data_IF_605413176843
#
_entry.id   IF_605413176843
#
_cell.length_a   1.000
_cell.length_b   1.000
_cell.length_c   1.000
_cell.angle_alpha   90.00
_cell.angle_beta   90.00
_cell.angle_gamma   90.00
#
_symmetry.space_group_name_H-M   'P 1'
#
loop_
_entity.id
_entity.type
_entity.pdbx_description
1 polymer ?
#
# COMPACT_ATOMS: atom_id res chain seq x y z
N UNK A 1 27.27 77.81 5.30
CA UNK A 1 26.82 76.17 4.22
C UNK A 1 27.20 74.95 4.88
N UNK A 2 27.04 74.88 6.30
CA UNK A 2 27.80 73.75 7.02
C UNK A 2 26.31 72.80 7.88
N UNK A 3 25.50 73.39 7.79
CA UNK A 3 23.84 72.89 8.71
C UNK A 3 23.23 71.84 8.29
N UNK A 4 23.28 71.96 6.58
CA UNK A 4 22.57 71.05 5.59
C UNK A 4 23.38 69.71 5.31
N UNK A 5 24.24 69.35 5.90
CA UNK A 5 25.33 68.22 5.29
C UNK A 5 24.84 67.31 6.44
N UNK A 6 24.76 67.56 7.99
CA UNK A 6 24.10 66.75 8.68
C UNK A 6 23.25 66.50 8.87
N UNK A 7 21.67 66.52 7.94
CA UNK A 7 20.43 66.37 7.88
C UNK A 7 20.25 65.12 6.92
N UNK A 8 21.43 65.23 5.61
CA UNK A 8 21.40 64.17 4.67
C UNK A 8 21.80 62.69 5.25
N UNK A 9 23.36 62.76 6.17
CA UNK A 9 23.72 61.51 6.44
C UNK A 9 22.91 60.59 7.24
N UNK A 10 22.31 61.34 8.16
CA UNK A 10 21.21 60.75 9.12
C UNK A 10 19.81 60.10 8.30
N UNK A 11 19.31 60.75 7.06
CA UNK A 11 18.16 59.88 6.74
C UNK A 11 18.84 59.02 5.57
N UNK A 12 20.17 58.40 5.28
CA UNK A 12 20.60 57.58 4.51
C UNK A 12 21.52 56.44 5.55
N UNK A 13 21.29 56.53 6.83
CA UNK A 13 21.50 55.69 7.98
C UNK A 13 20.10 54.96 8.42
N UNK A 14 19.15 55.88 8.13
CA UNK A 14 17.70 55.30 8.51
C UNK A 14 17.48 54.42 7.72
N UNK A 15 17.40 54.77 6.63
CA UNK A 15 16.98 53.83 5.88
C UNK A 15 17.58 52.65 5.21
N UNK A 16 18.87 52.78 5.25
CA UNK A 16 20.06 51.46 5.80
C UNK A 16 19.75 50.35 6.59
N UNK A 17 19.36 50.87 7.90
CA UNK A 17 18.95 50.06 8.56
C UNK A 17 17.22 49.62 9.01
N UNK A 18 16.73 50.17 7.69
CA UNK A 18 14.54 49.35 7.42
C UNK A 18 15.54 48.45 6.55
N UNK A 19 16.54 48.38 6.06
CA UNK A 19 16.50 47.08 4.91
C UNK A 19 17.44 46.25 5.16
N UNK A 20 17.76 45.65 6.63
CA UNK A 20 18.45 45.16 7.12
C UNK A 20 17.64 43.88 7.75
N UNK A 21 16.59 44.57 8.17
CA UNK A 21 15.77 43.62 9.61
C UNK A 21 14.62 42.55 8.11
N UNK A 22 14.41 42.33 7.26
CA UNK A 22 13.79 41.20 6.42
C UNK A 22 14.48 40.20 5.58
N UNK A 23 14.75 39.63 6.77
CA UNK A 23 15.87 38.04 6.47
C UNK A 23 14.19 37.12 6.81
N UNK A 24 13.68 37.00 5.52
CA UNK A 24 12.97 35.65 6.06
C UNK A 24 13.32 34.74 6.54
N UNK A 25 13.52 33.72 7.39
CA UNK A 25 13.86 32.35 7.48
C UNK A 25 13.52 32.02 5.99
N UNK A 26 14.39 31.10 5.79
CA UNK A 26 14.40 30.57 4.83
C UNK A 26 13.86 29.45 5.66
N UNK A 27 12.64 28.83 5.07
CA UNK A 27 11.45 28.09 5.23
C UNK A 27 12.69 26.76 4.28
N UNK A 28 12.73 26.16 5.89
CA UNK A 28 13.03 24.41 5.74
C UNK A 28 11.98 24.12 4.65
N UNK A 29 12.41 23.97 3.19
CA UNK A 29 12.03 23.17 2.65
C UNK A 29 11.74 22.40 3.28
N UNK A 30 11.07 21.08 4.28
CA UNK A 30 10.97 19.73 4.26
C UNK A 30 11.04 19.34 2.96
N UNK A 31 12.92 18.86 2.86
CA UNK A 31 13.00 17.92 2.01
C UNK A 31 11.88 16.62 1.61
N UNK A 32 11.10 17.06 0.43
CA UNK A 32 10.38 16.15 0.13
C UNK A 32 10.78 14.80 -0.30
N UNK A 33 10.84 13.63 0.48
CA UNK A 33 11.96 12.86 0.29
C UNK A 33 11.12 12.54 -0.95
N UNK A 34 11.91 12.45 -2.33
CA UNK A 34 11.57 12.69 -3.51
C UNK A 34 11.15 10.69 -3.85
N UNK A 35 9.92 10.02 -3.78
CA UNK A 35 9.70 8.66 -3.57
C UNK A 35 10.61 8.62 -4.99
N UNK A 36 11.29 7.53 -4.71
CA UNK A 36 12.49 7.19 -6.47
C UNK A 36 11.01 6.41 -7.29
N UNK A 37 11.56 6.81 -8.51
CA UNK A 37 10.41 6.10 -9.08
C UNK A 37 10.21 4.90 -9.29
N UNK A 38 9.09 4.16 -9.48
CA UNK A 38 9.05 2.43 -9.25
C UNK A 38 10.10 2.31 -10.79
N UNK A 39 10.15 0.98 -10.78
CA UNK A 39 11.17 0.47 -12.17
C UNK A 39 10.86 -0.91 -12.32
N UNK A 40 10.50 -0.75 -13.75
CA UNK A 40 9.67 -2.30 -14.46
C UNK A 40 10.52 -2.41 -15.63
N UNK A 41 10.40 -4.16 -15.24
CA UNK A 41 11.54 -4.44 -16.42
C UNK A 41 10.95 -5.76 -17.00
N UNK A 42 10.21 -5.42 -18.00
CA UNK A 42 9.35 -6.50 -18.62
C UNK A 42 10.80 -8.06 -19.76
N UNK A 43 10.59 -8.67 -19.41
CA UNK A 43 11.45 -9.73 -19.91
C UNK A 43 10.65 -10.75 -20.93
N UNK A 44 11.05 -10.90 -21.88
CA UNK A 44 10.00 -11.30 -23.12
C UNK A 44 10.95 -12.41 -23.31
N UNK A 45 10.32 -13.59 -23.65
CA UNK A 45 11.16 -14.91 -24.10
C UNK A 45 10.67 -14.75 -25.80
N UNK A 46 11.96 -14.99 -26.11
CA UNK A 46 12.28 -14.74 -28.08
C UNK A 46 12.32 -16.08 -28.57
N UNK A 47 12.49 -16.86 -27.86
CA UNK A 47 12.59 -18.32 -28.22
C UNK A 47 11.86 -19.36 -29.18
N UNK A 48 12.43 -20.02 -29.85
CA UNK A 48 12.03 -20.83 -31.01
C UNK A 48 10.63 -21.32 -30.72
N UNK A 49 10.09 -21.79 -29.38
CA UNK A 49 8.82 -22.20 -29.32
C UNK A 49 7.54 -20.87 -29.39
N UNK A 50 8.43 -19.53 -29.21
CA UNK A 50 6.93 -18.80 -29.16
C UNK A 50 6.39 -18.49 -30.65
N UNK A 51 6.94 -19.35 -31.98
CA UNK A 51 6.39 -19.67 -33.25
C UNK A 51 4.49 -20.46 -32.90
N UNK A 52 4.91 -20.91 -32.03
CA UNK A 52 3.45 -21.80 -31.59
C UNK A 52 2.61 -21.15 -31.75
N UNK A 53 1.09 -21.70 -32.33
CA UNK A 53 -0.06 -20.83 -33.16
C UNK A 53 -1.13 -21.39 -32.11
N UNK A 54 -1.65 -21.37 -30.92
CA UNK A 54 -1.84 -21.64 -29.62
C UNK A 54 -2.70 -21.06 -28.37
N UNK A 55 -2.57 -19.44 -28.98
CA UNK A 55 -3.12 -18.54 -28.51
C UNK A 55 -4.24 -17.39 -29.27
N UNK A 56 -5.42 -17.66 -29.11
CA UNK A 56 -6.34 -16.94 -29.99
C UNK A 56 -6.41 -16.89 -31.82
N UNK A 57 -5.88 -18.42 -32.21
CA UNK A 57 -5.15 -18.67 -33.48
C UNK A 57 -4.09 -18.05 -34.02
N UNK A 58 -3.38 -16.99 -33.42
CA UNK A 58 -2.14 -16.27 -33.72
C UNK A 58 -1.11 -16.98 -33.01
N UNK A 59 0.19 -16.73 -33.01
CA UNK A 59 1.43 -16.94 -32.74
C UNK A 59 1.27 -16.85 -31.26
N UNK A 60 2.09 -17.55 -30.21
CA UNK A 60 2.62 -16.97 -28.75
C UNK A 60 3.32 -15.64 -29.13
N UNK A 61 4.18 -15.38 -30.01
CA UNK A 61 4.92 -13.72 -29.99
C UNK A 61 3.86 -13.46 -30.67
N UNK A 62 3.00 -13.14 -31.32
CA UNK A 62 2.07 -12.40 -31.77
C UNK A 62 1.50 -11.83 -30.85
N UNK A 63 0.89 -12.95 -29.64
CA UNK A 63 -0.12 -12.31 -28.47
C UNK A 63 1.21 -11.46 -27.93
N UNK A 64 2.01 -11.67 -27.55
CA UNK A 64 3.32 -11.19 -26.61
C UNK A 64 2.99 -9.96 -27.00
N UNK A 65 3.72 -9.65 -28.88
CA UNK A 65 3.20 -8.07 -29.32
C UNK A 65 2.45 -7.02 -28.80
N UNK A 66 1.11 -8.19 -28.76
CA UNK A 66 -0.10 -6.85 -28.93
C UNK A 66 -0.54 -6.85 -27.45
N UNK A 67 -0.22 -7.84 -26.03
CA UNK A 67 -0.15 -7.40 -25.38
C UNK A 67 1.27 -6.28 -24.54
N UNK A 68 2.05 -5.96 -25.17
CA UNK A 68 3.28 -5.14 -24.81
C UNK A 68 2.73 -3.91 -25.78
N UNK A 69 2.18 -3.43 -26.83
CA UNK A 69 1.97 -2.38 -27.09
C UNK A 69 0.84 -2.04 -26.42
N UNK A 70 -0.35 -2.82 -25.70
CA UNK A 70 -1.44 -2.13 -25.07
C UNK A 70 -0.78 -1.90 -23.58
N UNK A 71 -0.18 -2.80 -23.18
CA UNK A 71 0.97 -2.16 -21.99
C UNK A 71 1.61 -0.94 -21.93
N UNK A 72 2.76 -1.04 -23.12
CA UNK A 72 3.71 0.83 -23.36
C UNK A 72 2.51 2.11 -23.55
N UNK A 73 0.99 1.82 -24.16
CA UNK A 73 -0.13 2.77 -24.18
C UNK A 73 -0.68 2.56 -23.01
N UNK A 74 -0.75 2.01 -21.85
CA UNK A 74 -1.44 1.72 -20.25
C UNK A 74 -0.09 2.34 -19.14
N UNK A 75 0.92 2.45 -19.45
CA UNK A 75 1.71 2.61 -18.30
C UNK A 75 1.84 4.08 -18.08
N UNK A 76 1.90 4.01 -16.86
CA UNK A 76 2.01 5.52 -16.25
C UNK A 76 3.50 6.13 -16.02
N UNK A 77 2.92 7.64 -16.64
CA UNK A 77 4.67 8.50 -17.09
C UNK A 77 5.43 8.75 -15.84
N UNK A 78 4.69 8.09 -14.18
CA UNK A 78 5.56 7.89 -13.26
C UNK A 78 6.52 6.58 -13.04
N UNK A 79 5.98 5.41 -14.56
CA UNK A 79 7.11 4.38 -14.09
C UNK A 79 8.26 4.02 -14.74
N UNK A 80 9.39 3.85 -14.43
CA UNK A 80 10.79 3.64 -15.62
C UNK A 80 10.17 2.33 -15.66
N UNK A 81 10.29 2.22 -17.42
CA UNK A 81 9.93 0.94 -18.06
C UNK A 81 10.95 0.39 -18.60
N UNK A 82 11.16 -0.66 -18.70
CA UNK A 82 12.65 -0.86 -19.79
C UNK A 82 11.78 -2.21 -20.42
N UNK A 83 12.26 -3.06 -21.21
CA UNK A 83 11.96 -4.03 -22.33
C UNK A 83 13.35 -4.92 -22.14
N UNK A 84 13.64 -6.01 -21.57
CA UNK A 84 14.74 -7.61 -22.25
C UNK A 84 14.16 -8.50 -22.82
N UNK A 85 15.16 -9.34 -23.85
CA UNK A 85 14.85 -9.79 -24.80
C UNK A 85 15.75 -11.37 -24.08
N UNK A 86 15.20 -12.32 -24.08
CA UNK A 86 16.16 -13.82 -24.45
C UNK A 86 15.63 -14.73 -25.22
N UNK A 87 16.87 -15.22 -25.74
CA UNK A 87 16.87 -15.83 -27.24
C UNK A 87 16.31 -15.17 -28.98
N UNK A 88 16.69 -13.85 -28.53
CA UNK A 88 16.53 -13.01 -29.55
C UNK A 88 17.39 -13.01 -30.80
N UNK A 89 18.73 -13.39 -30.79
CA UNK A 89 19.93 -12.77 -31.39
C UNK A 89 20.53 -13.83 -31.82
N UNK A 90 20.83 -14.92 -31.50
CA UNK A 90 21.29 -16.33 -31.80
C UNK A 90 20.55 -17.74 -32.41
N UNK A 91 20.67 -17.53 -33.69
CA UNK A 91 20.07 -18.53 -33.67
C UNK A 91 20.32 -19.88 -34.37
N UNK A 92 21.49 -20.69 -33.98
CA UNK A 92 22.47 -21.34 -33.97
C UNK A 92 21.96 -22.81 -32.65
N UNK A 93 23.36 -23.77 -33.45
CA UNK A 93 22.17 -24.47 -32.37
C UNK A 93 23.95 -24.94 -31.42
N UNK A 94 24.68 -23.94 -31.04
CA UNK A 94 25.45 -23.85 -29.58
C UNK A 94 24.80 -23.64 -28.56
N UNK A 95 24.76 -24.05 -27.61
CA UNK A 95 23.97 -23.82 -27.34
C UNK A 95 24.83 -23.01 -25.79
N UNK A 96 26.21 -23.14 -25.71
CA UNK A 96 27.47 -22.16 -24.93
C UNK A 96 27.01 -20.93 -25.44
N UNK A 97 26.68 -20.18 -26.77
CA UNK A 97 26.27 -19.47 -27.65
C UNK A 97 25.32 -18.86 -27.15
N UNK A 98 24.16 -20.12 -27.30
CA UNK A 98 22.57 -19.58 -26.94
C UNK A 98 22.29 -19.10 -25.86
N UNK A 99 23.06 -19.75 -24.47
CA UNK A 99 22.95 -19.62 -23.15
C UNK A 99 23.25 -18.40 -22.95
N UNK A 100 23.54 -17.07 -23.59
CA UNK A 100 24.19 -16.10 -23.36
C UNK A 100 23.17 -14.81 -23.98
N UNK A 101 22.68 -15.20 -24.85
CA UNK A 101 21.40 -14.86 -25.35
C UNK A 101 20.61 -13.65 -24.87
N UNK A 102 20.81 -12.62 -24.15
CA UNK A 102 19.75 -11.47 -23.39
C UNK A 102 20.24 -10.29 -24.00
N UNK A 103 19.20 -9.32 -24.38
CA UNK A 103 19.84 -8.49 -24.36
C UNK A 103 18.69 -7.10 -24.13
N UNK A 104 19.23 -6.13 -23.65
CA UNK A 104 18.28 -4.91 -23.16
C UNK A 104 17.89 -4.31 -24.51
N UNK A 105 16.07 -4.63 -24.91
CA UNK A 105 15.98 -4.35 -26.27
C UNK A 105 15.40 -2.88 -26.41
N UNK A 106 14.89 -2.30 -25.14
CA UNK A 106 14.73 -1.03 -24.60
C UNK A 106 15.28 -0.50 -23.05
N UNK A 107 16.02 0.49 -23.30
CA UNK A 107 16.42 1.07 -21.68
C UNK A 107 15.12 1.23 -20.78
N UNK A 108 15.80 1.31 -19.61
CA UNK A 108 15.14 1.92 -18.06
C UNK A 108 14.72 2.97 -18.29
N UNK A 109 13.84 3.68 -18.24
CA UNK A 109 13.36 5.09 -18.54
C UNK A 109 11.90 5.18 -18.33
N UNK A 110 11.67 6.59 -18.34
CA UNK A 110 10.76 7.26 -19.24
C UNK A 110 10.68 6.89 -20.41
N UNK A 111 8.91 6.26 -20.79
CA UNK A 111 8.65 5.40 -22.12
C UNK A 111 8.33 6.49 -23.35
N UNK A 112 9.26 6.03 -24.27
CA UNK A 112 8.77 6.82 -25.22
C UNK A 112 7.84 5.55 -26.17
N UNK A 113 6.38 5.98 -26.21
CA UNK A 113 5.64 4.91 -26.77
C UNK A 113 6.39 4.58 -28.23
N UNK A 114 6.78 5.51 -29.07
CA UNK A 114 6.82 5.35 -30.02
C UNK A 114 7.88 4.36 -30.50
N UNK A 115 9.39 4.21 -29.86
CA UNK A 115 10.44 3.81 -29.91
C UNK A 115 10.38 2.14 -29.60
N UNK A 116 9.48 2.51 -28.41
CA UNK A 116 9.50 1.24 -27.51
C UNK A 116 8.03 0.23 -28.69
N UNK A 117 7.73 0.52 -28.92
CA UNK A 117 6.64 0.14 -29.77
C UNK A 117 7.28 -0.34 -31.04
N UNK A 118 8.27 0.38 -31.68
CA UNK A 118 9.12 0.28 -32.78
C UNK A 118 10.50 -0.85 -32.45
N UNK A 119 10.36 -1.30 -31.07
CA UNK A 119 11.89 -2.06 -30.91
C UNK A 119 10.62 -3.49 -30.87
N UNK A 120 9.75 -3.50 -30.27
CA UNK A 120 9.22 -5.08 -29.48
C UNK A 120 8.34 -5.22 -31.57
N UNK A 121 8.46 -4.19 -32.18
CA UNK A 121 8.15 -5.07 -33.45
C UNK A 121 8.72 -5.56 -34.53
N UNK A 122 10.25 -5.59 -33.86
CA UNK A 122 11.26 -5.77 -34.38
C UNK A 122 11.23 -7.82 -34.05
N UNK A 123 11.13 -8.11 -33.10
CA UNK A 123 11.22 -9.35 -32.49
C UNK A 123 10.86 -10.44 -33.16
N UNK A 124 11.56 -11.56 -33.52
CA UNK A 124 11.42 -12.67 -34.42
C UNK A 124 11.43 -13.97 -33.58
N UNK A 125 10.65 -14.54 -33.06
CA UNK A 125 11.37 -15.96 -32.52
C UNK A 125 12.15 -16.82 -32.93
N UNK A 126 13.52 -16.85 -32.16
CA UNK A 126 14.69 -17.45 -32.88
C UNK A 126 15.83 -18.40 -32.06
N UNK A 127 15.76 -18.42 -31.17
CA UNK A 127 16.95 -18.81 -30.09
C UNK A 127 16.48 -20.22 -29.06
N UNK A 128 17.62 -19.92 -28.28
CA UNK A 128 17.76 -20.81 -27.29
C UNK A 128 16.87 -19.86 -25.48
N UNK A 129 16.96 -20.70 -24.58
CA UNK A 129 15.56 -20.00 -23.47
C UNK A 129 16.42 -19.90 -22.49
N UNK A 130 16.69 -18.46 -22.17
CA UNK A 130 18.31 -18.63 -21.41
C UNK A 130 17.94 -17.47 -19.94
N UNK A 131 16.53 -18.59 -19.49
CA UNK A 131 15.68 -17.85 -18.31
C UNK A 131 16.60 -17.20 -17.68
N UNK A 132 17.62 -18.00 -16.39
CA UNK A 132 18.36 -17.75 -15.50
C UNK A 132 19.36 -16.60 -15.71
N UNK A 133 19.98 -16.09 -16.68
CA UNK A 133 20.89 -14.92 -17.61
C UNK A 133 20.13 -14.27 -17.71
N UNK A 134 19.08 -13.96 -18.32
CA UNK A 134 17.90 -13.02 -18.18
C UNK A 134 17.36 -12.26 -16.92
N UNK A 135 17.26 -13.12 -16.33
CA UNK A 135 16.70 -12.25 -14.57
C UNK A 135 18.24 -11.90 -14.11
N UNK A 136 19.38 -12.21 -14.01
CA UNK A 136 20.24 -11.57 -13.82
C UNK A 136 21.04 -9.97 -14.31
N UNK A 137 20.80 -10.08 -15.40
CA UNK A 137 20.61 -9.27 -16.27
C UNK A 137 19.59 -7.86 -16.49
N UNK A 138 18.02 -8.62 -15.81
CA UNK A 138 16.93 -7.78 -15.61
C UNK A 138 17.28 -6.82 -14.03
N UNK A 139 18.27 -7.87 -12.80
CA UNK A 139 18.16 -6.86 -11.95
C UNK A 139 19.52 -6.19 -12.09
N UNK A 140 20.11 -6.16 -13.30
CA UNK A 140 21.21 -5.17 -12.79
C UNK A 140 20.68 -4.26 -13.59
N UNK A 141 19.84 -4.06 -14.64
CA UNK A 141 19.17 -3.19 -15.40
C UNK A 141 18.18 -1.84 -14.25
N UNK A 142 17.47 -3.08 -13.67
CA UNK A 142 17.03 -2.18 -12.26
C UNK A 142 17.82 -1.56 -10.96
N UNK A 143 18.93 -1.92 -11.12
CA UNK A 143 19.93 -1.04 -10.16
C UNK A 143 19.96 0.26 -9.91
N UNK A 144 20.15 0.51 -8.54
CA UNK A 144 20.06 1.98 -8.14
C UNK A 144 18.84 2.51 -7.78
N UNK A 145 18.82 3.60 -7.45
CA UNK A 145 16.90 4.03 -6.42
C UNK A 145 16.73 3.20 -5.42
N UNK A 146 15.62 4.12 -4.67
CA UNK A 146 15.32 3.28 -3.51
C UNK A 146 13.39 2.95 -3.74
N UNK A 147 12.87 3.40 -5.10
CA UNK A 147 11.42 2.90 -5.75
C UNK A 147 11.61 0.98 -5.78
N UNK A 148 10.40 1.52 -5.92
CA UNK A 148 9.89 -0.42 -6.01
C UNK A 148 10.56 -0.81 -7.47
N UNK A 149 11.07 -2.38 -7.77
CA UNK A 149 11.57 -2.87 -8.51
C UNK A 149 11.58 -4.25 -8.83
N UNK A 150 10.33 -4.05 -10.17
CA UNK A 150 10.02 -5.34 -10.56
C UNK A 150 10.16 -5.59 -12.05
N UNK A 151 10.64 -7.35 -12.46
CA UNK A 151 10.87 -7.96 -13.47
C UNK A 151 9.41 -8.19 -13.60
N UNK A 152 9.01 -8.63 -14.94
CA UNK A 152 7.79 -9.06 -15.27
C UNK A 152 8.45 -10.48 -16.25
N UNK A 153 8.31 -11.67 -15.75
CA UNK A 153 9.05 -12.34 -17.19
C UNK A 153 7.74 -13.54 -17.79
N UNK A 154 8.09 -13.16 -19.04
CA UNK A 154 7.25 -13.89 -19.71
C UNK A 154 7.85 -14.43 -20.64
N UNK A 155 7.01 -15.99 -20.27
CA UNK A 155 8.37 -17.15 -21.11
C UNK A 155 6.90 -18.58 -21.62
N UNK A 156 7.33 -18.88 -22.45
CA UNK A 156 6.26 -20.24 -23.43
C UNK A 156 7.19 -21.79 -22.82
N UNK A 157 8.35 -21.50 -22.39
CA UNK A 157 9.04 -22.59 -22.45
C UNK A 157 9.87 -22.96 -20.61
N UNK A 158 10.49 -24.35 -20.96
CA UNK A 158 11.61 -24.22 -19.67
C UNK A 158 12.93 -23.85 -19.87
N UNK A 159 13.80 -23.71 -19.08
CA UNK A 159 14.99 -22.92 -19.37
C UNK A 159 15.49 -24.32 -19.59
N UNK A 160 16.68 -24.05 -21.03
CA UNK A 160 17.08 -24.79 -21.71
C UNK A 160 18.68 -24.42 -21.51
N UNK A 161 19.23 -23.73 -20.51
CA UNK A 161 20.46 -23.26 -20.23
C UNK A 161 21.17 -23.81 -19.02
N UNK A 162 20.63 -25.01 -19.03
CA UNK A 162 22.03 -25.88 -17.74
C UNK A 162 24.08 -25.38 -17.73
N UNK A 163 24.03 -25.27 -16.74
CA UNK A 163 23.61 -25.48 -14.96
C UNK A 163 23.30 -25.05 -14.60
N UNK A 164 23.14 -23.53 -14.99
CA UNK A 164 22.34 -22.26 -13.92
C UNK A 164 20.63 -22.36 -14.07
N UNK A 165 20.31 -22.97 -12.56
CA UNK A 165 18.96 -23.20 -12.23
C UNK A 165 18.49 -21.51 -12.43
N UNK A 166 17.25 -21.66 -13.31
CA UNK A 166 16.44 -19.71 -12.67
C UNK A 166 15.93 -19.74 -11.48
N UNK A 167 15.66 -21.05 -10.57
CA UNK A 167 14.68 -20.85 -9.65
C UNK A 167 16.34 -20.64 -8.05
N UNK A 168 17.58 -20.73 -8.32
CA UNK A 168 18.47 -20.71 -8.03
C UNK A 168 18.81 -19.09 -8.18
N UNK A 169 18.75 -18.91 -9.35
CA UNK A 169 19.15 -17.30 -9.79
C UNK A 169 18.25 -16.26 -8.84
N UNK A 170 16.64 -16.88 -9.28
CA UNK A 170 15.80 -15.73 -8.37
C UNK A 170 16.23 -15.67 -6.67
N UNK A 171 16.25 -16.96 -5.89
CA UNK A 171 16.99 -16.80 -4.40
C UNK A 171 18.31 -15.96 -4.51
N UNK A 172 18.90 -15.97 -5.24
CA UNK A 172 20.08 -15.36 -5.33
C UNK A 172 19.70 -13.82 -5.55
N UNK A 173 19.21 -13.09 -6.11
CA UNK A 173 18.60 -12.44 -6.36
C UNK A 173 17.55 -11.47 -5.31
N UNK A 174 16.68 -12.29 -4.72
CA UNK A 174 16.54 -11.69 -3.56
C UNK A 174 17.21 -11.99 -2.33
N UNK A 175 18.34 -12.32 -1.90
CA UNK A 175 19.36 -12.75 -1.29
C UNK A 175 20.30 -11.39 -0.84
N UNK A 176 20.39 -10.81 -2.24
CA UNK A 176 21.08 -9.58 -2.46
C UNK A 176 19.94 -8.55 -1.68
N UNK A 177 19.06 -8.34 -1.39
CA UNK A 177 18.17 -7.40 -0.22
C UNK A 177 17.88 -6.44 -1.06
N UNK A 178 17.51 -6.34 -2.45
CA UNK A 178 17.33 -5.11 -3.01
C UNK A 178 15.94 -4.90 -3.66
N UNK A 179 15.50 -5.22 -2.99
CA UNK A 179 13.85 -5.04 -2.86
C UNK A 179 13.04 -5.52 -4.17
N UNK A 180 13.43 -5.99 -4.65
CA UNK A 180 13.29 -6.72 -6.20
C UNK A 180 12.23 -7.82 -6.09
N UNK A 181 10.75 -7.61 -6.96
CA UNK A 181 10.19 -8.66 -6.88
C UNK A 181 9.97 -9.48 -8.49
N UNK A 182 10.00 -10.92 -8.43
CA UNK A 182 9.77 -11.09 -9.73
C UNK A 182 8.67 -11.65 -10.10
N UNK A 183 7.72 -11.47 -11.10
CA UNK A 183 6.48 -12.19 -11.22
C UNK A 183 7.05 -12.74 -12.31
N UNK A 184 6.29 -14.07 -12.79
CA UNK A 184 6.17 -14.71 -13.89
C UNK A 184 4.71 -15.21 -14.76
N UNK A 185 4.90 -14.68 -16.07
CA UNK A 185 4.05 -14.90 -16.94
C UNK A 185 3.76 -16.56 -17.84
N UNK A 186 3.55 -17.64 -17.69
CA UNK A 186 3.73 -18.65 -18.24
C UNK A 186 2.63 -18.50 -19.82
N UNK A 187 3.04 -18.81 -20.51
CA UNK A 187 2.08 -18.85 -21.89
C UNK A 187 2.08 -20.16 -22.22
N UNK A 188 0.60 -20.59 -22.23
CA UNK A 188 0.37 -22.20 -22.44
C UNK A 188 1.13 -23.31 -21.95
N UNK A 189 1.49 -22.96 -20.14
CA UNK A 189 2.51 -23.83 -19.40
C UNK A 189 1.91 -25.15 -19.63
N UNK A 190 3.03 -26.14 -20.09
CA UNK A 190 2.99 -27.02 -19.48
C UNK A 190 3.09 -27.66 -17.43
N UNK A 191 3.35 -28.92 -17.24
CA UNK A 191 3.50 -28.93 -15.73
C UNK A 191 5.04 -28.68 -15.57
N UNK A 192 6.28 -28.86 -15.70
CA UNK A 192 7.47 -28.72 -15.79
C UNK A 192 7.56 -27.45 -15.47
N UNK A 193 7.65 -26.57 -16.93
CA UNK A 193 7.37 -24.76 -16.65
C UNK A 193 6.86 -24.53 -15.42
N UNK A 194 5.53 -25.03 -15.70
CA UNK A 194 4.13 -24.43 -14.43
C UNK A 194 5.56 -24.11 -12.91
N UNK A 195 5.93 -25.67 -12.61
CA UNK A 195 6.66 -25.54 -11.49
C UNK A 195 8.08 -24.46 -11.82
N UNK A 196 8.88 -24.69 -12.72
CA UNK A 196 10.24 -23.77 -12.93
C UNK A 196 9.19 -21.95 -12.13
N UNK A 197 8.45 -21.83 -13.24
CA UNK A 197 7.66 -20.20 -13.36
C UNK A 197 7.02 -20.18 -11.98
N UNK A 198 6.89 -20.84 -11.12
CA UNK A 198 6.37 -20.80 -9.81
C UNK A 198 7.52 -20.74 -9.16
N UNK A 199 8.30 -21.40 -8.78
CA UNK A 199 9.88 -21.69 -7.93
C UNK A 199 10.36 -20.30 -7.96
N UNK A 200 10.54 -19.50 -9.75
CA UNK A 200 10.84 -18.18 -9.55
C UNK A 200 10.30 -17.05 -8.87
N UNK A 201 8.76 -16.76 -9.37
CA UNK A 201 8.03 -15.73 -8.37
C UNK A 201 8.15 -16.38 -7.03
N UNK A 202 7.85 -17.36 -6.50
CA UNK A 202 7.94 -17.57 -5.01
C UNK A 202 9.04 -16.86 -4.36
N UNK A 203 10.60 -17.23 -5.02
CA UNK A 203 11.37 -17.03 -4.40
C UNK A 203 12.04 -15.57 -4.14
N UNK A 204 11.19 -14.39 -4.77
CA UNK A 204 11.32 -13.46 -4.80
C UNK A 204 9.82 -12.27 -4.10
N UNK A 205 8.80 -13.12 -3.57
CA UNK A 205 7.87 -12.65 -2.83
C UNK A 205 6.69 -12.46 -4.42
N UNK A 206 6.74 -13.02 -5.44
CA UNK A 206 6.22 -12.63 -6.81
C UNK A 206 5.38 -13.47 -6.64
N UNK A 207 4.46 -13.13 -7.96
CA UNK A 207 3.36 -14.00 -8.51
C UNK A 207 3.71 -14.99 -9.88
N UNK A 208 2.91 -16.05 -9.93
CA UNK A 208 3.27 -16.76 -11.01
C UNK A 208 1.51 -16.95 -11.90
N UNK A 209 1.15 -16.98 -12.86
CA UNK A 209 0.44 -16.62 -13.56
C UNK A 209 0.14 -17.36 -14.78
N UNK A 210 -0.67 -18.32 -14.87
CA UNK A 210 -0.89 -19.15 -16.45
C UNK A 210 -1.57 -17.77 -17.16
N UNK A 211 -1.25 -18.15 -18.30
CA UNK A 211 -2.22 -17.13 -19.51
C UNK A 211 -2.35 -18.21 -20.70
N UNK A 212 -3.41 -18.26 -21.39
CA UNK A 212 -3.91 -19.17 -22.61
C UNK A 212 -4.69 -17.81 -23.41
N UNK A 213 -4.69 -16.93 -22.81
CA UNK A 213 -5.58 -15.70 -24.03
C UNK A 213 -5.03 -14.75 -24.23
N UNK A 214 -4.97 -13.93 -24.87
CA UNK A 214 -4.55 -12.49 -25.47
C UNK A 214 -4.47 -11.56 -24.50
N UNK A 215 -6.19 -11.33 -24.07
CA UNK A 215 -6.25 -10.35 -23.20
C UNK A 215 -6.39 -10.57 -21.98
N UNK A 216 -6.54 -11.55 -21.36
CA UNK A 216 -5.40 -12.64 -20.22
C UNK A 216 -4.49 -11.54 -20.11
N UNK A 217 -3.39 -11.85 -20.86
CA UNK A 217 -1.72 -11.12 -20.80
C UNK A 217 -1.89 -9.89 -20.81
N UNK A 218 -2.30 -8.86 -21.17
CA UNK A 218 -2.67 -7.92 -21.38
C UNK A 218 -3.11 -7.40 -20.33
N UNK A 219 -4.55 -7.88 -19.37
CA UNK A 219 -3.97 -7.61 -18.48
C UNK A 219 -3.53 -7.74 -17.05
N UNK A 220 -2.88 -8.83 -17.03
CA UNK A 220 -2.48 -9.51 -16.44
C UNK A 220 -0.94 -8.55 -16.46
N UNK A 221 -0.47 -8.10 -17.24
CA UNK A 221 0.92 -7.18 -17.50
C UNK A 221 0.52 -5.99 -16.96
N UNK A 222 -0.64 -5.40 -17.05
CA UNK A 222 -0.68 -4.36 -17.01
C UNK A 222 -1.28 -4.15 -15.50
N UNK A 223 -1.78 -5.07 -15.13
CA UNK A 223 -2.26 -5.19 -13.46
C UNK A 223 -0.48 -5.14 -12.53
N UNK A 224 0.34 -5.86 -12.92
CA UNK A 224 1.66 -5.76 -12.18
C UNK A 224 2.91 -4.62 -12.41
N UNK A 225 2.03 -3.82 -13.76
CA UNK A 225 2.79 -2.79 -13.98
C UNK A 225 2.30 -1.79 -13.08
N UNK A 226 0.65 -2.13 -12.78
CA UNK A 226 0.14 -0.58 -11.83
C UNK A 226 0.64 -0.96 -10.59
N UNK A 227 1.07 -2.33 -10.40
CA UNK A 227 1.03 -2.91 -8.80
C UNK A 227 2.61 -2.07 -8.61
N UNK A 228 3.79 -1.82 -9.54
CA UNK A 228 4.83 -1.57 -9.59
C UNK A 228 4.87 0.17 -9.12
N UNK A 229 3.67 0.64 -9.84
CA UNK A 229 3.38 2.29 -9.59
C UNK A 229 2.75 2.81 -8.21
N UNK A 230 2.56 1.28 -7.51
CA UNK A 230 1.62 1.75 -5.93
C UNK A 230 2.72 2.09 -5.34
N UNK A 231 3.01 2.90 -4.70
CA UNK A 231 3.94 3.53 -3.37
C UNK A 231 4.36 2.51 -2.70
N UNK A 232 5.73 1.88 -2.30
CA UNK A 232 6.05 0.83 -1.23
C UNK A 232 5.90 1.92 -0.09
N UNK A 233 4.99 2.04 0.75
CA UNK A 233 4.80 2.39 1.95
C UNK A 233 5.86 1.55 2.81
N UNK A 234 7.15 2.10 3.28
CA UNK A 234 7.99 1.77 4.28
C UNK A 234 7.52 2.01 5.07
N UNK A 235 7.40 1.26 6.20
CA UNK A 235 7.34 1.34 7.62
C UNK A 235 7.82 2.30 8.45
N UNK A 236 7.53 3.60 8.81
CA UNK A 236 8.54 4.79 9.85
C UNK A 236 8.52 3.79 10.95
N UNK A 237 10.13 3.48 11.38
CA UNK A 237 9.81 3.16 12.94
C UNK A 237 9.75 4.08 13.88
N UNK A 238 8.56 4.25 14.74
CA UNK A 238 8.77 5.07 15.76
C UNK A 238 8.45 3.90 16.83
N UNK A 239 8.59 5.79 17.96
CA UNK A 239 8.05 4.56 19.47
C UNK A 239 7.03 5.42 19.90
N UNK A 240 6.27 4.71 20.64
CA UNK A 240 4.83 5.16 21.42
C UNK A 240 5.29 5.60 22.78
N UNK A 241 5.01 6.32 23.33
CA UNK A 241 4.55 6.98 24.15
C UNK A 241 4.24 6.26 25.77
N UNK A 242 4.22 6.64 26.96
CA UNK A 242 3.71 6.21 28.52
C UNK A 242 2.51 6.61 28.07
N UNK A 243 2.16 8.13 27.99
CA UNK A 243 0.88 8.84 28.12
C UNK A 243 0.98 9.73 26.77
N UNK A 244 -0.60 10.13 26.28
CA UNK A 244 -0.76 10.98 25.24
C UNK A 244 -0.09 12.26 25.51
N UNK A 245 0.43 13.32 26.58
CA UNK A 245 1.04 14.20 26.38
C UNK A 245 2.38 13.97 25.92
N UNK A 246 2.97 12.89 26.46
CA UNK A 246 4.65 12.83 25.78
C UNK A 246 4.46 12.04 24.51
N UNK A 247 3.60 11.42 23.73
CA UNK A 247 3.38 10.96 22.64
C UNK A 247 3.42 11.80 21.31
N UNK A 248 4.21 10.41 20.15
CA UNK A 248 4.68 11.21 18.81
C UNK A 248 3.88 11.80 17.92
N UNK A 249 3.53 12.80 17.15
CA UNK A 249 2.65 13.16 16.22
C UNK A 249 3.02 12.49 15.07
N UNK A 250 1.62 12.00 14.51
CA UNK A 250 2.03 10.38 13.59
C UNK A 250 1.34 11.39 12.35
N UNK A 251 1.56 11.69 11.30
CA UNK A 251 0.74 11.81 9.47
C UNK A 251 0.36 10.26 9.59
N UNK A 252 -0.36 10.58 8.41
CA UNK A 252 -1.46 9.54 7.40
C UNK A 252 0.62 8.61 6.84
N UNK A 253 0.30 7.66 7.83
CA UNK A 253 1.47 6.72 6.85
C UNK A 253 1.08 5.19 7.64
N UNK A 254 2.31 4.43 7.11
CA UNK A 254 2.46 3.07 8.32
C UNK A 254 3.56 3.11 9.32
N UNK A 255 3.85 2.31 10.22
CA UNK A 255 4.39 2.80 11.64
C UNK A 255 4.87 1.18 11.99
N UNK A 256 6.36 1.46 12.46
CA UNK A 256 6.64 0.13 13.52
C UNK A 256 7.10 0.47 14.21
N UNK A 257 6.45 -0.15 15.60
CA UNK A 257 7.17 0.00 17.36
C UNK A 257 7.32 -1.61 17.72
N UNK A 258 7.67 -1.35 18.82
CA UNK A 258 7.64 -2.83 19.87
C UNK A 258 7.19 -2.54 21.16
N UNK A 259 5.91 -3.40 21.18
CA UNK A 259 5.19 -2.79 22.59
C UNK A 259 5.93 -4.40 23.76
N UNK A 260 6.12 -3.95 24.85
CA UNK A 260 6.45 -4.54 26.21
C UNK A 260 5.00 -5.71 26.49
N UNK A 261 4.87 -6.53 26.96
CA UNK A 261 3.85 -7.48 27.78
C UNK A 261 3.14 -6.40 28.81
N UNK A 262 1.67 -6.58 28.77
CA UNK A 262 1.17 -5.15 29.73
C UNK A 262 1.09 -3.90 29.46
N UNK A 263 2.23 -3.18 28.26
CA UNK A 263 2.82 -2.21 28.01
C UNK A 263 1.23 -1.38 27.41
N UNK A 264 1.58 0.05 27.56
CA UNK A 264 0.30 0.71 26.70
C UNK A 264 1.29 1.76 26.14
N UNK A 265 0.83 2.19 24.96
CA UNK A 265 1.74 2.62 23.69
C UNK A 265 0.47 3.69 23.30
N UNK A 266 0.97 4.71 23.12
CA UNK A 266 0.26 6.18 22.64
C UNK A 266 0.98 6.89 21.99
N UNK A 267 0.35 7.51 20.35
CA UNK A 267 0.59 8.04 19.90
C UNK A 267 -0.58 9.48 19.96
N UNK A 268 -0.37 10.32 19.05
CA UNK A 268 -1.13 11.53 18.35
C UNK A 268 -1.72 11.64 17.16
N UNK A 269 -2.72 12.03 17.16
CA UNK A 269 -3.14 12.39 14.87
C UNK A 269 -3.60 14.13 15.19
N UNK A 270 -3.54 14.48 14.50
CA UNK A 270 -4.03 15.90 14.61
C UNK A 270 -5.30 15.46 13.06
N UNK A 271 -6.74 15.64 13.29
CA UNK A 271 -7.89 15.80 12.88
C UNK A 271 -8.71 16.79 12.49
N UNK A 272 -8.56 17.47 11.65
CA UNK A 272 -9.27 18.77 10.96
C UNK A 272 -10.90 18.75 11.02
N UNK A 273 -11.44 19.40 10.89
CA UNK A 273 -13.22 19.27 10.73
C UNK A 273 -12.94 19.25 9.52
N UNK A 274 -14.37 17.84 9.21
CA UNK A 274 -14.73 17.30 8.12
C UNK A 274 -14.00 15.81 7.66
N UNK A 275 -12.44 15.84 8.54
CA UNK A 275 -11.85 14.88 8.40
C UNK A 275 -12.73 13.47 8.80
N UNK A 276 -11.56 12.22 8.63
CA UNK A 276 -12.04 10.49 9.31
C UNK A 276 -10.62 10.15 9.26
N UNK A 277 -10.51 10.27 10.63
CA UNK A 277 -9.46 9.03 11.50
C UNK A 277 -9.62 7.98 11.21
N UNK A 278 -9.00 7.40 10.46
CA UNK A 278 -8.77 5.78 10.59
C UNK A 278 -7.63 5.14 10.53
N UNK A 279 -7.01 4.39 11.94
CA UNK A 279 -5.96 3.60 12.50
C UNK A 279 -6.23 2.14 12.41
N UNK A 280 -5.18 1.44 12.22
CA UNK A 280 -5.56 -0.22 13.14
C UNK A 280 -3.90 -0.57 13.18
N UNK A 281 -4.65 -1.18 14.43
CA UNK A 281 -2.81 -1.71 14.77
C UNK A 281 -3.04 -3.33 14.40
N UNK A 282 -1.33 -4.20 14.45
CA UNK A 282 -1.09 -5.41 14.15
C UNK A 282 -0.04 -5.82 14.70
N UNK A 283 -0.34 -6.35 15.61
CA UNK A 283 0.60 -7.49 16.53
C UNK A 283 0.97 -8.80 15.99
N UNK A 284 2.24 -9.05 15.92
CA UNK A 284 2.94 -10.66 15.30
C UNK A 284 3.27 -11.04 16.50
N UNK A 285 3.10 -12.20 16.59
CA UNK A 285 3.74 -13.18 17.86
C UNK A 285 5.14 -13.22 16.87
N UNK A 286 6.47 -12.80 17.33
CA UNK A 286 7.77 -13.51 17.12
C UNK A 286 8.18 -14.71 18.31
N UNK A 287 7.26 -14.89 19.11
CA UNK A 287 7.62 -15.98 20.39
C UNK A 287 5.95 -16.67 21.05
N UNK A 288 6.30 -17.66 21.73
CA UNK A 288 5.58 -18.28 22.50
C UNK A 288 4.66 -17.56 23.38
N UNK A 289 3.29 -17.29 23.59
CA UNK A 289 2.56 -16.43 24.80
C UNK A 289 1.12 -17.33 25.05
N UNK A 290 0.65 -16.82 26.22
CA UNK A 290 -0.21 -17.56 26.31
C UNK A 290 -1.37 -17.39 25.72
N UNK A 291 -2.19 -18.19 25.85
CA UNK A 291 -3.68 -18.35 24.76
C UNK A 291 -4.62 -17.06 24.69
N UNK A 292 -4.66 -16.51 25.79
CA UNK A 292 -6.08 -15.76 25.97
C UNK A 292 -4.92 -14.34 26.48
N UNK A 293 -4.71 -13.65 25.17
CA UNK A 293 -3.90 -12.46 24.78
C UNK A 293 -5.17 -11.77 24.02
N UNK A 294 -4.80 -10.34 23.98
CA UNK A 294 -6.03 -9.64 22.79
C UNK A 294 -4.79 -8.22 22.81
N UNK A 295 -5.53 -7.49 21.86
CA UNK A 295 -4.94 -6.07 21.34
C UNK A 295 -6.35 -5.50 21.56
N UNK A 296 -6.05 -4.13 21.94
CA UNK A 296 -7.11 -3.14 21.75
C UNK A 296 -6.55 -1.92 21.46
N UNK A 297 -7.37 -1.39 20.14
CA UNK A 297 -6.86 0.22 19.50
C UNK A 297 -8.38 1.12 20.20
N UNK A 298 -8.28 2.30 21.03
CA UNK A 298 -8.58 3.03 21.43
C UNK A 298 -8.21 4.69 20.82
N UNK A 299 -9.09 5.46 20.39
CA UNK A 299 -9.25 7.03 19.99
C UNK A 299 -9.31 7.32 21.47
N UNK A 300 -8.81 8.42 21.81
CA UNK A 300 -9.40 9.34 23.32
C UNK A 300 -9.08 10.52 22.91
N UNK A 301 -9.58 11.75 23.46
CA UNK A 301 -9.68 13.28 23.38
C UNK A 301 -7.88 13.34 24.38
N UNK A 302 -7.10 14.58 24.48
CA UNK A 302 -6.07 14.95 25.16
C UNK A 302 -5.99 14.80 26.93
N UNK A 303 -7.31 15.02 27.14
CA UNK A 303 -8.07 14.53 28.55
C UNK A 303 -8.22 13.05 28.89
N UNK A 304 -7.71 12.13 28.06
CA UNK A 304 -7.86 10.62 28.58
C UNK A 304 -9.55 10.70 28.19
N UNK A 305 -10.62 11.05 27.57
CA UNK A 305 -11.88 10.48 27.48
C UNK A 305 -12.16 10.10 25.88
N UNK A 306 -12.27 8.85 26.53
CA UNK A 306 -12.43 7.90 25.08
C UNK A 306 -13.41 8.75 24.10
N UNK A 307 -13.38 8.47 22.60
CA UNK A 307 -13.92 9.01 21.81
C UNK A 307 -15.13 7.61 20.79
N UNK A 308 -13.59 6.59 20.41
CA UNK A 308 -14.09 5.84 19.80
C UNK A 308 -13.00 4.57 20.60
N UNK A 309 -13.55 3.27 20.24
CA UNK A 309 -12.92 1.98 20.61
C UNK A 309 -13.53 1.01 19.35
N UNK A 310 -11.81 0.35 19.05
CA UNK A 310 -11.86 -0.71 18.41
C UNK A 310 -12.69 -2.07 19.09
N UNK A 311 -12.80 -3.16 18.39
CA UNK A 311 -13.23 -3.86 18.84
C UNK A 311 -11.25 -5.15 19.52
N UNK A 312 -11.96 -5.17 20.85
CA UNK A 312 -10.66 -6.48 21.03
C UNK A 312 -10.19 -7.59 20.30
N UNK A 313 -9.06 -7.93 19.98
CA UNK A 313 -8.81 -8.79 18.76
C UNK A 313 -7.74 -9.62 19.64
N UNK A 314 -8.05 -10.92 19.36
CA UNK A 314 -7.35 -12.01 19.55
C UNK A 314 -8.03 -12.72 20.53
N UNK A 315 -7.15 -14.31 20.21
CA UNK A 315 -7.81 -15.12 21.27
C UNK A 315 -7.09 -16.61 21.56
N UNK A 316 -5.32 -16.13 21.12
CA UNK A 316 -4.35 -16.96 21.70
C UNK A 316 -4.37 -17.90 20.10
N UNK A 317 -5.69 -17.84 18.96
CA UNK A 317 -5.22 -19.42 18.05
C UNK A 317 -4.28 -18.43 16.45
N UNK A 318 -4.12 -17.33 16.27
CA UNK A 318 -3.50 -16.76 15.21
C UNK A 318 -2.27 -15.91 16.05
N UNK A 319 -1.04 -16.30 14.87
CA UNK A 319 0.21 -15.18 14.95
C UNK A 319 0.56 -13.89 14.58
N UNK A 320 -0.66 -13.69 14.17
CA UNK A 320 -1.00 -12.13 14.07
C UNK A 320 -2.53 -11.72 14.26
N UNK A 321 -2.32 -10.29 15.44
CA UNK A 321 -3.82 -10.05 15.89
C UNK A 321 -3.86 -8.42 15.34
N UNK A 322 -5.29 -8.51 14.95
CA UNK A 322 -5.35 -6.89 14.26
C UNK A 322 -6.21 -6.21 14.98
N UNK A 323 -6.35 -4.70 14.64
CA UNK A 323 -7.89 -4.34 15.51
C UNK A 323 -7.43 -2.73 14.87
N UNK A 324 -8.96 -2.12 14.30
CA UNK A 324 -8.82 -1.36 13.72
C UNK A 324 -9.97 -0.07 14.36
N UNK A 325 -9.91 0.79 14.31
CA UNK A 325 -11.02 1.88 14.63
C UNK A 325 -11.21 3.07 13.16
N UNK A 326 -12.55 3.75 13.40
CA UNK A 326 -12.52 4.91 12.31
C UNK A 326 -13.30 6.31 13.37
N UNK A 327 -13.03 7.25 13.04
CA UNK A 327 -13.54 8.33 13.99
C UNK A 327 -13.67 9.87 12.98
N UNK A 328 -14.90 9.66 12.23
CA UNK A 328 -15.45 11.13 11.83
C UNK A 328 -15.19 12.04 12.52
N UNK A 329 -14.41 13.11 12.26
CA UNK A 329 -14.76 14.33 12.70
C UNK A 329 -15.99 15.27 11.96
N UNK A 330 -17.28 15.58 12.75
CA UNK A 330 -18.07 16.72 12.07
C UNK A 330 -17.27 17.69 11.57
N UNK A 331 -17.99 18.59 10.37
CA UNK A 331 -18.05 19.74 10.03
C UNK A 331 -17.90 20.25 10.57
N UNK A 332 -17.50 21.81 10.88
CA UNK A 332 -17.56 22.87 11.58
C UNK A 332 -18.07 24.32 10.62
N UNK A 333 -19.12 24.49 11.32
CA UNK A 333 -19.76 25.98 10.54
C UNK A 333 -18.42 27.05 10.51
N UNK A 334 -18.12 27.08 12.01
CA UNK A 334 -16.45 27.73 11.92
C UNK A 334 -15.13 27.82 10.83
N UNK A 335 -15.01 28.51 9.75
CA UNK A 335 -13.99 28.27 9.07
C UNK A 335 -12.41 28.29 9.85
N UNK A 336 -12.59 28.97 11.02
CA UNK A 336 -11.52 28.90 11.13
C UNK A 336 -11.42 27.42 13.27
N UNK A 337 -12.21 26.93 12.79
CA UNK A 337 -11.33 25.72 13.94
C UNK A 337 -11.00 24.63 14.15
N UNK A 338 -10.32 24.65 14.85
CA UNK A 338 -8.47 24.13 14.85
C UNK A 338 -9.09 22.94 14.79
N UNK A 339 -7.79 21.68 14.10
CA UNK A 339 -7.75 20.64 14.23
C UNK A 339 -7.49 19.62 15.86
N UNK A 340 -8.08 19.14 15.71
CA UNK A 340 -8.92 18.03 17.12
C UNK A 340 -7.35 17.01 17.03
N UNK A 341 -6.14 17.17 18.45
CA UNK A 341 -5.16 16.30 18.56
C UNK A 341 -5.71 15.02 19.29
N UNK A 342 -5.96 13.52 18.49
CA UNK A 342 -6.93 12.70 18.86
C UNK A 342 -5.44 11.63 19.35
N UNK A 343 -5.72 10.92 20.46
CA UNK A 343 -4.88 10.24 21.12
C UNK A 343 -4.83 8.68 20.64
N UNK A 344 -4.39 7.97 20.13
CA UNK A 344 -4.21 6.73 19.87
C UNK A 344 -3.66 5.68 21.50
N UNK A 345 -4.43 5.10 21.56
CA UNK A 345 -4.01 4.44 22.77
C UNK A 345 -4.28 2.92 22.39
N UNK A 346 -2.92 2.08 22.67
CA UNK A 346 -3.14 0.49 21.70
C UNK A 346 -2.19 0.26 23.56
N UNK A 347 -2.93 -0.82 23.76
CA UNK A 347 -3.07 -2.10 24.80
C UNK A 347 -2.85 -3.34 24.74
N UNK A 348 -2.18 -4.16 25.21
CA UNK A 348 -2.36 -5.59 25.34
C UNK A 348 -2.21 -6.04 26.58
N UNK A 349 -2.96 -7.60 26.28
CA UNK A 349 -2.59 -8.25 27.44
C UNK A 349 -1.93 -9.59 27.40
N UNK A 350 -0.82 -9.71 26.84
CA UNK A 350 0.02 -10.95 26.77
C UNK A 350 0.42 -10.86 27.88
N UNK A 351 0.84 -12.48 28.60
CA UNK A 351 1.23 -12.79 28.94
C UNK A 351 2.36 -13.91 28.56
N UNK A 352 3.53 -13.64 29.13
CA UNK A 352 4.97 -15.02 28.60
C UNK A 352 4.64 -16.31 29.44
N UNK A 353 4.84 -17.12 28.86
CA UNK A 353 4.87 -18.41 29.01
C UNK A 353 6.33 -18.24 29.91
N UNK A 354 6.55 -19.76 30.98
CA UNK A 354 7.82 -19.16 31.98
C UNK A 354 9.00 -19.63 31.06
N UNK A 355 10.34 -19.07 31.29
CA UNK A 355 11.24 -19.26 30.75
C UNK A 355 11.12 -18.14 29.01
N UNK A 356 10.03 -17.74 28.70
CA UNK A 356 10.31 -17.06 27.42
C UNK A 356 10.49 -15.26 27.44
N UNK A 357 11.67 -15.32 26.94
CA UNK A 357 11.95 -13.65 27.23
C UNK A 357 10.53 -12.48 26.88
N UNK A 358 10.66 -11.93 27.52
CA UNK A 358 9.14 -10.74 27.61
C UNK A 358 10.00 -9.35 26.18
N UNK A 359 11.36 -9.42 26.58
CA UNK A 359 12.20 -8.19 26.24
C UNK A 359 13.03 -8.33 25.17
N UNK A 360 13.28 -7.98 23.41
CA UNK A 360 12.30 -7.08 23.52
C UNK A 360 10.78 -7.13 23.42
N UNK A 361 10.05 -5.94 23.21
CA UNK A 361 8.63 -5.93 23.66
C UNK A 361 8.37 -6.92 22.14
N UNK A 362 7.04 -7.18 21.14
CA UNK A 362 6.36 -7.62 20.58
C UNK A 362 6.59 -6.75 19.40
N UNK A 363 6.67 -7.33 17.79
CA UNK A 363 6.29 -6.64 17.00
C UNK A 363 4.98 -5.58 16.47
N UNK A 364 5.04 -4.91 16.58
CA UNK A 364 3.74 -3.46 16.54
C UNK A 364 3.80 -2.84 15.03
N UNK A 365 2.83 -2.75 14.45
CA UNK A 365 2.58 -2.09 12.69
C UNK A 365 1.29 -1.76 13.44
N UNK A 366 1.33 -0.11 13.26
CA UNK A 366 0.35 0.69 12.98
C UNK A 366 0.20 1.97 11.73
N UNK A 367 -1.30 1.38 11.51
CA UNK A 367 -1.42 2.39 10.56
C UNK A 367 -2.38 3.03 10.45
N UNK A 368 -1.81 4.34 10.36
CA UNK A 368 -2.79 5.77 10.59
C UNK A 368 -3.15 6.47 9.15
N UNK A 369 -4.42 6.72 8.88
CA UNK A 369 -4.60 7.16 7.72
C UNK A 369 -5.76 8.43 8.03
N UNK A 370 -5.70 9.95 7.54
CA UNK A 370 -6.36 10.87 7.58
C UNK A 370 -6.65 11.55 6.70
N UNK A 371 -8.09 10.72 6.39
CA UNK A 371 -8.79 11.37 5.12
C UNK A 371 -9.99 12.25 5.12
N UNK A 372 -10.52 13.08 4.24
CA UNK A 372 -11.47 13.74 3.66
C UNK A 372 -12.75 12.71 3.97
N UNK A 373 -13.71 13.57 5.43
CA UNK A 373 -14.92 12.80 5.49
C UNK A 373 -15.95 12.66 4.16
N UNK A 374 -16.87 11.38 4.29
CA UNK A 374 -17.77 11.71 3.39
C UNK A 374 -18.68 12.90 3.31
N UNK A 375 -18.79 13.29 2.17
CA UNK A 375 -19.48 14.85 2.19
C UNK A 375 -20.95 14.58 2.45
N UNK A 376 -21.43 13.06 2.55
CA UNK A 376 -23.11 13.24 3.18
C UNK A 376 -23.57 12.08 4.47
N UNK A 377 -23.62 13.00 5.63
CA UNK A 377 -23.55 12.46 7.02
C UNK A 377 -24.67 10.90 6.91
N UNK A 378 -24.86 10.39 5.43
CA UNK A 378 -25.86 9.29 5.50
C UNK A 378 -25.49 7.68 5.77
N UNK A 379 -24.43 7.93 6.45
CA UNK A 379 -23.66 6.30 7.28
C UNK A 379 -23.32 6.45 8.98
N UNK A 380 -24.22 6.30 9.31
CA UNK A 380 -23.60 4.99 10.40
C UNK A 380 -23.65 5.44 11.72
N UNK A 381 -22.88 6.44 12.32
CA UNK A 381 -22.01 6.68 13.27
C UNK A 381 -21.53 8.39 13.78
N UNK A 382 -22.50 8.97 13.34
CA UNK A 382 -23.06 9.92 14.33
C UNK A 382 -23.41 9.13 15.38
N UNK A 383 -22.71 9.33 16.60
CA UNK A 383 -23.09 8.83 17.78
C UNK A 383 -24.04 10.23 18.70
N UNK A 384 -25.22 10.03 17.91
CA UNK A 384 -26.34 10.60 18.33
C UNK A 384 -27.29 10.23 17.73
N UNK A 385 -28.58 10.19 18.66
CA UNK A 385 -30.01 10.04 17.88
C UNK A 385 -30.42 10.41 16.58
N UNK A 386 -29.85 11.23 16.31
CA UNK A 386 -29.97 12.23 15.21
C UNK A 386 -31.75 12.32 14.80
N UNK A 387 -32.11 11.65 13.70
CA UNK A 387 -33.21 11.65 13.47
C UNK A 387 -34.41 10.36 14.56
N UNK A 388 -33.43 9.36 15.14
CA UNK A 388 -33.96 8.88 16.68
C UNK A 388 -34.67 9.54 17.10
N UNK A 389 -34.72 10.76 17.36
CA UNK A 389 -35.57 11.78 18.78
C UNK A 389 -36.96 11.48 17.85
N UNK A 390 -37.61 11.28 16.56
CA UNK A 390 -38.53 11.22 15.75
C UNK A 390 -39.19 10.24 15.94
N UNK A 391 -38.39 9.36 16.01
CA UNK A 391 -38.74 7.59 15.96
C UNK A 391 -39.80 7.67 17.65
N UNK A 392 -38.38 7.86 19.05
CA UNK A 392 -39.07 8.00 19.92
C UNK A 392 -40.52 8.61 20.24
N UNK A 393 -40.11 10.07 19.23
CA UNK A 393 -41.62 11.04 19.81
C UNK A 393 -43.14 9.93 19.30
N UNK A 394 -42.19 9.51 17.84
CA UNK A 394 -43.84 8.57 17.44
C UNK A 394 -43.86 7.31 18.28
N UNK A 395 -42.79 6.72 18.86
CA UNK A 395 -43.41 5.68 20.00
C UNK A 395 -43.86 6.14 20.78
N UNK A 396 -43.71 7.33 21.43
CA UNK A 396 -44.41 7.71 22.49
C UNK A 396 -46.00 8.16 22.28
N UNK A 397 -45.97 8.56 21.25
CA UNK A 397 -47.40 9.03 20.69
C UNK A 397 -48.64 7.81 20.52
N UNK A 398 -47.81 6.81 19.90
CA UNK A 398 -48.32 5.69 19.56
C UNK A 398 -49.23 5.20 20.73
N UNK A 399 -47.88 4.84 21.69
CA UNK A 399 -47.78 3.89 23.45
C UNK A 399 -49.25 4.82 23.73
N UNK A 400 -49.04 6.38 24.19
CA UNK A 400 -50.34 7.15 24.39
C UNK A 400 -51.33 6.89 23.57
N UNK A 401 -51.65 6.56 22.21
CA UNK A 401 -53.26 6.70 21.66
C UNK A 401 -53.29 5.10 21.55
N UNK A 402 -52.39 3.95 21.98
CA UNK A 402 -52.90 2.75 22.56
C UNK A 402 -53.19 2.81 23.94
N UNK A 403 -52.96 3.16 24.56
CA UNK A 403 -53.14 3.38 26.05
C UNK A 403 -54.56 4.19 26.31
N UNK A 404 -54.89 5.14 25.48
CA UNK A 404 -55.78 6.16 25.81
C UNK A 404 -57.40 5.25 24.91
N UNK A 405 -56.95 4.14 23.77
CA UNK A 405 -57.78 3.00 22.97
C UNK A 405 -58.37 2.11 23.92
N UNK A 406 -57.00 1.77 25.06
CA UNK A 406 -57.42 0.54 25.86
C UNK A 406 -58.04 0.86 26.60
N UNK A 407 -58.23 2.04 27.69
CA UNK A 407 -58.71 3.13 28.80
C UNK A 407 -60.19 2.85 28.13
N UNK A 408 -60.18 3.63 27.34
CA UNK A 408 -61.69 3.66 26.22
C UNK A 408 -62.44 2.33 26.64
N UNK A 409 -61.86 1.59 25.85
CA UNK A 409 -62.79 -0.41 25.27
C UNK A 409 -62.59 -0.28 26.84
N UNK A 410 -62.02 -0.52 28.24
CA UNK A 410 -62.06 -1.22 29.26
C UNK A 410 -63.48 -0.66 30.37
N UNK A 411 -63.47 0.32 29.18
CA UNK A 411 -64.87 1.35 30.39
C UNK A 411 -66.02 0.80 29.69
N UNK A 412 -65.81 0.31 28.71
CA UNK A 412 -67.03 -0.64 28.10
C UNK A 412 -67.80 -1.74 28.25
N UNK A 413 -66.07 -2.60 28.12
CA UNK A 413 -66.28 -3.81 29.12
C UNK A 413 -66.77 -3.67 30.69
N UNK A 414 -66.69 -3.00 30.92
CA UNK A 414 -66.89 -2.63 32.43
C UNK A 414 -68.15 -2.19 32.86
N UNK A 415 -69.23 -1.57 31.88
CA UNK A 415 -70.53 -0.75 31.52
C UNK A 415 -71.76 -2.66 31.49
N UNK A 416 -70.88 -3.59 30.49
CA UNK A 416 -72.00 -4.70 30.16
C UNK A 416 -72.27 -5.78 31.14
N UNK A 417 -70.94 -5.71 32.28
CA UNK A 417 -70.97 -6.68 32.87
C UNK A 417 -71.95 -6.54 34.50
N UNK A 418 -72.70 -5.12 34.56
CA UNK A 418 -73.42 -4.75 35.54
C UNK A 418 -75.33 -4.50 35.27
N UNK A 419 -75.31 -5.17 34.38
CA UNK A 419 -77.03 -5.48 34.14
C UNK A 419 -77.52 -6.56 34.07
N UNK A 420 -76.90 -7.31 35.08
CA UNK A 420 -77.62 -8.71 35.78
C UNK A 420 -77.62 -8.89 37.15
#
# INVERSE_FOLDING_TARGET
MIRTQRLAAGVCALLAALTAGIAFPAGAVADETTATAPKVDLVIDVSGSMRAKDIDGQSRMAAAKQAFNEVLDATPETVLLGIRTLGANYPGDDQKTGCKDTAQLYPVGQVDRTEAKAAVATLSPTGWTPIGPALLKAADDLDGGTGSKRIVLISDGEDTCAPLDPCEVAREIAAKGIGLTIDTLGLVPNTKMRQQLSCIAEATGGTYTSVEHTDELTDKVNQLVDRAADPVVTPVATEGADSCSKAPALKSGLYTDREEFGQERWYRVDVEPGQELRASVSVSADRAMNPDYGVLLRAVTVHGREIVRGEAAGNGRTDVVSTGLRYPKAESDDDEAAAETVCLQVTNSYSAASGVKTTPGMPVELTVDVVDGPSQASDVASFGLGRGWWLLGLLVLVGFLAGVLWGWVSRWRVAVWRTN
#
